data_IF_820414744372
#
_entry.id   IF_820414744372
#
_cell.length_a   1.000
_cell.length_b   1.000
_cell.length_c   1.000
_cell.angle_alpha   90.00
_cell.angle_beta   90.00
_cell.angle_gamma   90.00
#
_symmetry.space_group_name_H-M   'P 1'
#
loop_
_entity.id
_entity.type
_entity.pdbx_description
1 polymer ?
#
# COMPACT_ATOMS: atom_id res chain seq x y z
N UNK A 1 -3.51 -13.61 15.51
CA UNK A 1 -4.07 -12.33 14.86
C UNK A 1 -5.43 -12.21 15.56
N UNK A 2 -5.87 -11.20 16.15
CA UNK A 2 -7.05 -11.32 16.77
C UNK A 2 -8.30 -10.99 15.70
N UNK A 3 -8.21 -10.93 14.45
CA UNK A 3 -8.61 -10.53 12.72
C UNK A 3 -9.05 -12.16 12.89
N UNK A 4 -10.14 -12.21 12.23
CA UNK A 4 -10.40 -13.82 11.63
C UNK A 4 -10.04 -13.50 10.08
N UNK A 5 -9.46 -14.12 9.31
CA UNK A 5 -8.71 -14.57 8.15
C UNK A 5 -8.09 -12.90 7.54
N UNK A 6 -7.80 -12.50 8.42
CA UNK A 6 -6.52 -11.33 8.12
C UNK A 6 -5.42 -11.85 7.81
N UNK A 7 -4.78 -11.68 6.81
CA UNK A 7 -3.16 -11.93 6.46
C UNK A 7 -2.42 -10.97 7.16
N UNK A 8 -1.78 -11.11 7.59
CA UNK A 8 -0.39 -10.27 8.15
C UNK A 8 0.66 -10.96 7.68
N UNK A 9 1.47 -9.71 7.17
CA UNK A 9 3.26 -9.34 6.62
C UNK A 9 3.72 -8.69 8.03
N UNK A 10 5.25 -9.34 8.49
CA UNK A 10 5.82 -9.20 9.70
C UNK A 10 7.15 -9.02 9.05
N UNK A 11 7.77 -7.79 9.80
CA UNK A 11 9.26 -7.76 9.50
C UNK A 11 9.76 -7.12 10.29
N UNK A 12 11.20 -7.54 10.98
CA UNK A 12 11.62 -6.98 12.38
C UNK A 12 13.09 -6.22 11.79
N UNK A 13 13.86 -5.37 11.98
CA UNK A 13 15.07 -4.81 12.43
C UNK A 13 15.25 -4.19 12.96
N UNK A 14 16.46 -4.88 13.88
CA UNK A 14 16.88 -4.38 15.13
C UNK A 14 15.74 -3.42 16.12
N UNK A 15 15.13 -2.47 17.04
CA UNK A 15 14.04 -2.31 17.55
C UNK A 15 13.06 -2.03 16.87
N UNK A 16 13.37 -1.88 15.43
CA UNK A 16 12.23 -1.93 14.81
C UNK A 16 11.03 -2.90 14.27
N UNK A 17 10.21 -2.59 14.16
CA UNK A 17 9.21 -3.73 14.38
C UNK A 17 7.81 -3.48 12.72
N UNK A 18 8.19 -3.81 11.46
CA UNK A 18 6.75 -3.58 10.81
C UNK A 18 5.61 -4.55 10.99
N UNK A 19 4.23 -4.57 10.52
CA UNK A 19 3.22 -5.10 10.48
C UNK A 19 2.31 -4.54 9.48
N UNK A 20 2.20 -4.95 8.55
CA UNK A 20 0.67 -5.08 7.57
C UNK A 20 -0.07 -6.07 7.89
N UNK A 21 -1.26 -5.85 8.04
CA UNK A 21 -2.41 -6.72 8.25
C UNK A 21 -3.14 -6.61 7.07
N UNK A 22 -3.60 -6.90 6.12
CA UNK A 22 -5.15 -7.26 5.06
C UNK A 22 -5.71 -7.89 5.56
N UNK A 23 -7.34 -7.45 4.86
CA UNK A 23 -8.60 -7.97 4.66
C UNK A 23 -9.06 -8.17 3.36
N UNK A 24 -9.50 -8.82 3.09
CA UNK A 24 -10.35 -9.59 1.34
C UNK A 24 -9.18 -9.94 0.12
N UNK A 25 -9.42 -9.75 -0.69
CA UNK A 25 -8.94 -10.21 -2.08
C UNK A 25 -9.17 -9.41 -3.18
N UNK A 26 -10.10 -9.41 -3.83
CA UNK A 26 -10.58 -8.25 -4.66
C UNK A 26 -10.90 -6.76 -3.80
N UNK A 27 -11.55 -6.63 -2.91
CA UNK A 27 -12.17 -5.32 -2.17
C UNK A 27 -10.79 -5.45 -1.02
N UNK A 28 -10.16 -4.86 -0.45
CA UNK A 28 -9.37 -4.91 0.20
C UNK A 28 -9.48 -3.67 1.53
N UNK A 29 -9.09 -4.14 2.98
CA UNK A 29 -8.79 -3.06 3.71
C UNK A 29 -7.50 -3.59 4.65
N UNK A 30 -6.79 -2.75 4.49
CA UNK A 30 -5.69 -3.49 5.57
C UNK A 30 -5.07 -1.75 6.67
N UNK A 31 -4.03 -2.18 7.00
CA UNK A 31 -3.16 -1.10 7.92
C UNK A 31 -2.05 -2.27 7.73
N UNK A 32 -0.78 -0.70 7.92
CA UNK A 32 0.47 -0.52 7.89
C UNK A 32 0.96 -0.09 9.26
N UNK A 33 2.10 -0.63 10.08
CA UNK A 33 2.18 0.08 10.76
C UNK A 33 3.76 -0.39 11.36
N UNK A 34 4.40 1.17 12.38
CA UNK A 34 6.10 0.39 13.10
C UNK A 34 5.69 1.03 13.90
N UNK A 35 6.22 0.09 14.88
CA UNK A 35 6.87 0.33 15.82
C UNK A 35 8.15 0.17 16.73
N UNK A 36 8.62 0.89 17.34
CA UNK A 36 10.19 1.25 17.74
C UNK A 36 9.81 0.86 19.30
N UNK A 37 10.56 -0.19 19.61
CA UNK A 37 10.53 -0.67 20.92
C UNK A 37 9.37 -0.91 21.79
N UNK A 38 8.62 -1.52 20.88
CA UNK A 38 7.38 -2.25 21.09
C UNK A 38 6.06 -0.57 21.18
N UNK A 39 6.78 0.63 21.10
CA UNK A 39 5.80 1.88 20.65
C UNK A 39 5.51 2.17 19.31
N UNK A 40 3.74 2.30 18.80
CA UNK A 40 3.68 2.72 17.63
C UNK A 40 4.48 4.08 17.60
N UNK A 41 4.59 4.50 16.12
CA UNK A 41 6.20 5.73 15.37
C UNK A 41 5.02 5.78 14.77
N UNK A 42 4.60 5.30 13.60
CA UNK A 42 3.74 5.61 12.03
C UNK A 42 2.74 4.65 11.89
N UNK A 43 2.13 4.98 11.45
CA UNK A 43 0.86 4.15 10.27
C UNK A 43 0.28 4.39 9.40
N UNK A 44 -0.42 3.80 8.86
CA UNK A 44 -1.43 3.91 7.17
C UNK A 44 -2.25 2.80 7.36
N UNK A 45 -3.37 3.14 6.91
CA UNK A 45 -4.49 2.58 6.47
C UNK A 45 -4.72 3.01 5.13
N UNK A 46 -5.35 1.62 4.60
CA UNK A 46 -5.59 1.56 2.90
C UNK A 46 -6.58 0.95 2.39
N UNK A 47 -7.53 1.24 1.15
CA UNK A 47 -8.56 0.57 1.52
C UNK A 47 -8.58 0.27 -0.59
N UNK A 48 -8.82 -0.77 -0.95
CA UNK A 48 -8.59 -1.02 -2.83
C UNK A 48 -9.49 -1.43 -3.27
N UNK A 49 -9.63 -1.61 -4.22
CA UNK A 49 -10.45 -2.75 -5.03
C UNK A 49 -10.03 -2.40 -6.85
N UNK A 50 -10.73 -3.84 -6.78
CA UNK A 50 -10.56 -4.21 -8.61
C UNK A 50 -11.91 -3.77 -9.02
N UNK A 51 -11.67 -2.67 -10.03
CA UNK A 51 -13.00 -2.28 -10.67
C UNK A 51 -13.54 -3.07 -11.95
N UNK A 52 -12.66 -3.29 -12.59
CA UNK A 52 -12.68 -4.22 -14.28
C UNK A 52 -11.71 -5.61 -14.14
N UNK A 53 -12.36 -6.30 -14.91
CA UNK A 53 -11.48 -7.53 -15.52
C UNK A 53 -10.37 -6.94 -15.66
N UNK A 54 -8.89 -7.43 -16.08
CA UNK A 54 -7.72 -7.49 -16.26
C UNK A 54 -6.81 -7.19 -15.21
N UNK A 55 -7.25 -6.70 -14.27
CA UNK A 55 -6.42 -6.69 -12.91
C UNK A 55 -5.55 -7.76 -12.93
N UNK A 56 -4.15 -7.26 -12.65
CA UNK A 56 -3.23 -8.33 -12.25
C UNK A 56 -2.80 -8.16 -10.99
N UNK A 57 -2.57 -8.60 -10.28
CA UNK A 57 -1.82 -8.56 -8.53
C UNK A 57 -0.48 -8.86 -8.74
N UNK A 58 -0.02 -9.64 -9.81
CA UNK A 58 1.59 -9.94 -9.86
C UNK A 58 2.16 -8.16 -10.21
N UNK A 59 1.50 -7.66 -11.18
CA UNK A 59 1.74 -5.86 -11.49
C UNK A 59 1.71 -5.03 -10.32
N UNK A 60 1.04 -5.35 -9.40
CA UNK A 60 0.88 -4.40 -8.45
C UNK A 60 1.74 -4.76 -7.17
N UNK A 61 2.08 -6.03 -6.89
CA UNK A 61 3.26 -6.51 -6.03
C UNK A 61 4.46 -6.03 -7.18
N UNK A 62 5.03 -5.77 -8.51
CA UNK A 62 5.87 -5.71 -8.90
C UNK A 62 6.19 -4.18 -8.62
N UNK A 63 5.15 -3.25 -8.64
CA UNK A 63 4.82 -1.53 -8.65
C UNK A 63 5.33 -1.54 -7.13
N UNK A 64 4.58 -2.12 -5.89
CA UNK A 64 5.08 -2.35 -4.60
C UNK A 64 7.06 -2.39 -4.31
N UNK A 65 7.51 -3.04 -5.03
CA UNK A 65 8.88 -3.21 -4.65
C UNK A 65 9.80 -2.30 -4.97
N UNK A 66 9.02 -1.29 -5.98
CA UNK A 66 9.75 -0.28 -6.99
C UNK A 66 9.47 1.06 -5.92
N UNK A 67 9.36 0.75 -4.40
CA UNK A 67 8.89 2.05 -3.10
C UNK A 67 10.50 2.96 -3.37
N UNK A 68 10.19 4.09 -3.35
CA UNK A 68 11.59 4.57 -3.33
C UNK A 68 11.78 5.34 -1.72
N UNK A 69 12.78 5.68 -1.39
CA UNK A 69 13.21 6.43 -0.29
C UNK A 69 12.76 7.70 -0.05
N UNK A 70 12.58 8.21 -1.23
CA UNK A 70 11.62 9.69 -1.41
C UNK A 70 10.38 9.75 -1.36
N UNK A 71 9.36 8.59 -1.02
CA UNK A 71 8.30 8.16 -1.52
C UNK A 71 7.75 6.90 -1.08
N UNK A 72 7.95 6.66 0.28
CA UNK A 72 8.30 5.23 1.27
C UNK A 72 6.77 4.95 1.64
N UNK A 73 5.91 5.03 0.87
CA UNK A 73 3.91 5.05 1.16
C UNK A 73 4.08 3.66 0.32
N UNK A 74 3.74 3.30 -0.67
CA UNK A 74 3.87 2.53 -1.84
C UNK A 74 4.22 2.23 -3.13
N UNK A 75 3.93 1.85 -4.68
CA UNK A 75 4.47 2.29 -5.76
C UNK A 75 5.47 3.72 -6.00
N UNK A 76 6.02 3.63 -7.01
CA UNK A 76 6.54 5.14 -7.71
C UNK A 76 5.47 5.69 -8.02
N UNK A 77 5.81 7.04 -8.44
CA UNK A 77 4.25 7.78 -8.76
C UNK A 77 4.07 7.45 -10.40
N UNK A 78 4.73 6.66 -11.07
CA UNK A 78 4.45 6.20 -12.28
C UNK A 78 5.23 5.01 -12.63
N UNK A 79 4.56 3.84 -13.28
CA UNK A 79 5.37 2.48 -13.82
C UNK A 79 4.85 1.92 -14.75
N UNK A 80 5.18 1.69 -16.19
CA UNK A 80 4.64 0.96 -17.04
C UNK A 80 5.71 -0.02 -17.49
N UNK A 81 4.60 -1.44 -18.13
CA UNK A 81 5.47 -2.45 -18.38
C UNK A 81 4.28 -2.94 -19.16
N UNK A 82 4.53 -3.29 -20.01
CA UNK A 82 3.67 -3.38 -21.25
C UNK A 82 2.59 -3.05 -21.08
N UNK A 83 1.07 -3.49 -21.49
CA UNK A 83 -0.16 -3.04 -21.75
C UNK A 83 -0.68 -2.19 -20.26
N UNK A 84 -0.05 -2.87 -19.24
CA UNK A 84 -0.01 -1.94 -17.61
C UNK A 84 0.62 -1.06 -16.82
N UNK A 85 -0.12 -0.25 -16.91
CA UNK A 85 0.45 1.32 -16.02
C UNK A 85 -0.11 1.39 -14.90
N UNK A 86 0.90 1.76 -13.93
CA UNK A 86 0.66 1.94 -12.08
C UNK A 86 0.68 3.95 -12.44
N UNK A 87 -0.05 4.27 -11.33
CA UNK A 87 0.10 5.49 -11.19
C UNK A 87 0.10 5.80 -9.74
N UNK A 88 0.34 6.98 -8.80
CA UNK A 88 0.40 6.58 -7.83
C UNK A 88 0.82 8.24 -7.35
N UNK A 89 -0.68 9.08 -6.63
CA UNK A 89 -0.49 10.38 -5.82
C UNK A 89 -0.37 10.38 -4.64
N UNK A 90 0.70 11.36 -3.89
CA UNK A 90 0.84 11.11 -2.31
C UNK A 90 0.80 13.19 -2.09
N UNK A 91 -0.55 13.28 -1.09
CA UNK A 91 -0.16 14.97 -0.98
C UNK A 91 -0.19 14.97 0.87
N UNK A 92 1.14 15.77 1.18
CA UNK A 92 1.29 15.61 2.33
C UNK A 92 2.56 14.90 2.85
N UNK A 93 3.20 15.15 3.61
CA UNK A 93 4.20 14.73 4.15
C UNK A 93 4.39 13.54 5.04
N UNK A 94 5.53 12.78 5.49
CA UNK A 94 5.74 11.43 5.81
C UNK A 94 5.10 11.63 7.48
N UNK A 95 4.66 12.69 8.21
CA UNK A 95 4.03 12.75 9.39
C UNK A 95 2.62 13.13 9.02
N UNK A 96 2.60 13.10 8.15
CA UNK A 96 0.75 13.45 7.84
C UNK A 96 0.32 13.35 6.11
N UNK A 97 -0.48 12.31 5.48
CA UNK A 97 -0.14 12.04 4.29
C UNK A 97 -1.88 11.55 3.65
N UNK A 98 -1.75 11.98 3.10
CA UNK A 98 -3.33 10.91 2.26
C UNK A 98 -2.87 10.91 0.36
N UNK A 99 -3.00 9.45 -0.12
CA UNK A 99 -2.79 9.24 -1.40
C UNK A 99 -3.81 8.33 -2.06
N UNK A 100 -3.64 8.17 -3.10
CA UNK A 100 -4.14 7.47 -3.79
C UNK A 100 -3.49 6.58 -5.23
N UNK A 101 -3.99 4.76 -4.97
CA UNK A 101 -2.55 4.55 -6.34
C UNK A 101 -3.91 3.99 -7.29
N UNK A 102 -3.55 3.98 -8.81
CA UNK A 102 -4.53 3.24 -9.73
C UNK A 102 -3.77 2.43 -10.96
N UNK A 103 -4.33 1.31 -11.32
CA UNK A 103 -3.53 0.42 -12.76
C UNK A 103 -4.37 0.81 -13.18
N UNK A 104 -4.31 0.75 -14.59
CA UNK A 104 -4.63 0.50 -16.45
C UNK A 104 -3.92 -0.51 -16.51
N UNK A 105 -4.75 -1.28 -17.29
CA UNK A 105 -4.59 -2.05 -18.65
C UNK A 105 -5.31 -1.86 -19.88
N UNK A 106 -4.56 -1.49 -20.80
CA UNK A 106 -4.91 -1.16 -21.77
C UNK A 106 -5.87 0.03 -21.98
N UNK A 107 -5.34 1.40 -21.20
CA UNK A 107 -5.97 2.41 -21.10
C UNK A 107 -7.07 2.35 -20.00
N UNK A 108 -7.78 1.44 -19.45
CA UNK A 108 -8.86 1.27 -18.84
C UNK A 108 -8.54 1.14 -17.28
N UNK A 109 -9.21 1.61 -16.33
CA UNK A 109 -8.92 1.63 -14.88
C UNK A 109 -9.34 0.10 -14.58
N UNK A 110 -8.59 -0.49 -13.77
CA UNK A 110 -8.68 -2.25 -13.39
C UNK A 110 -8.85 -2.09 -11.98
N UNK A 111 -8.09 -1.19 -11.39
CA UNK A 111 -7.55 -1.11 -10.02
C UNK A 111 -7.16 0.32 -9.35
N UNK A 112 -8.29 0.33 -8.40
CA UNK A 112 -7.53 1.82 -7.45
C UNK A 112 -7.77 1.23 -5.71
N UNK A 113 -7.23 2.31 -5.56
CA UNK A 113 -6.81 2.39 -4.07
C UNK A 113 -6.40 3.63 -3.05
N UNK A 114 -7.44 4.12 -2.04
CA UNK A 114 -6.22 4.90 -1.18
C UNK A 114 -5.78 4.43 0.43
N UNK A 115 -5.18 5.64 0.72
CA UNK A 115 -4.31 5.18 1.59
C UNK A 115 -4.09 6.43 2.24
N UNK A 116 -4.04 6.48 4.06
CA UNK A 116 -3.13 7.91 4.29
C UNK A 116 -2.99 7.11 5.81
N UNK A 117 -2.29 7.93 6.31
CA UNK A 117 -1.32 7.88 7.46
C UNK A 117 -0.42 9.09 7.89
N UNK A 118 0.23 8.69 9.27
CA UNK A 118 1.60 9.38 9.40
C UNK A 118 2.17 8.85 10.88
N UNK A 119 2.95 10.27 11.58
CA UNK A 119 2.76 9.84 12.90
C UNK A 119 2.22 9.41 13.84
N UNK A 120 2.08 8.42 14.64
CA UNK A 120 1.84 8.29 15.80
C UNK A 120 2.17 9.05 17.06
N UNK A 121 1.94 9.54 18.12
CA UNK A 121 2.47 10.20 19.09
C UNK A 121 1.48 10.04 20.31
#
# INVERSE_FOLDING_TARGET
SSRPNAHDYVYEKNELKYIDTCLGNEQIVGEEAIWNDNQPVWGMNYTGRVVAEGFDLSFLREALKRVREDLPYRGPRYLELGDYIYKCRVEGEFDWFVGCEKILYKGKKVYEAMFQGGNIR
#
